data_IF_618045625335
#
_entry.id   IF_618045625335
#
_cell.length_a   1.000
_cell.length_b   1.000
_cell.length_c   1.000
_cell.angle_alpha   90.00
_cell.angle_beta   90.00
_cell.angle_gamma   90.00
#
_symmetry.space_group_name_H-M   'P 1'
#
loop_
_entity.id
_entity.type
_entity.pdbx_description
1 polymer ?
#
# COMPACT_ATOMS: atom_id res chain seq x y z
N UNK A 1 -10.54 38.33 2.50
CA UNK A 1 -10.11 37.43 2.54
C UNK A 1 -10.22 36.10 2.91
N UNK A 2 -11.47 35.37 2.10
CA UNK A 2 -12.26 34.33 2.07
C UNK A 2 -12.00 33.95 -0.12
N UNK A 3 -11.42 35.02 -0.80
CA UNK A 3 -11.56 34.55 -2.28
C UNK A 3 -10.54 33.39 -2.51
N UNK A 4 -9.28 33.44 -1.52
CA UNK A 4 -8.15 32.77 -2.36
C UNK A 4 -8.43 30.97 -2.08
N UNK A 5 -9.60 30.93 -1.21
CA UNK A 5 -9.77 29.56 -0.69
C UNK A 5 -10.87 28.80 -1.91
N UNK A 6 -11.68 30.05 -2.54
CA UNK A 6 -11.98 29.53 -3.94
C UNK A 6 -11.44 29.54 -4.81
N UNK A 7 -10.30 30.09 -5.03
CA UNK A 7 -9.16 29.95 -6.21
C UNK A 7 -8.46 28.40 -6.04
N UNK A 8 -8.65 27.45 -4.84
CA UNK A 8 -7.98 26.12 -4.74
C UNK A 8 -9.05 25.35 -5.19
N UNK A 9 -9.39 25.14 -6.42
CA UNK A 9 -9.89 23.81 -6.82
C UNK A 9 -10.36 23.24 -5.71
N UNK A 10 -11.35 22.86 -5.03
CA UNK A 10 -12.08 21.61 -3.57
C UNK A 10 -11.95 20.60 -4.11
N UNK A 11 -12.02 20.26 -5.11
CA UNK A 11 -11.92 19.07 -6.03
C UNK A 11 -10.42 18.05 -5.70
N UNK A 12 -9.48 19.13 -5.89
CA UNK A 12 -8.13 19.00 -6.08
C UNK A 12 -7.82 18.19 -4.03
N UNK A 13 -8.43 19.25 -3.78
CA UNK A 13 -8.16 19.31 -1.82
C UNK A 13 -8.83 17.52 -1.50
N UNK A 14 -10.36 17.59 -2.08
CA UNK A 14 -10.52 16.14 -1.54
C UNK A 14 -10.12 15.05 -2.17
N UNK A 15 -9.53 14.95 -3.57
CA UNK A 15 -8.90 13.89 -4.16
C UNK A 15 -7.67 13.89 -3.13
N UNK A 16 -6.71 14.66 -2.99
CA UNK A 16 -5.76 14.05 -1.64
C UNK A 16 -6.06 13.40 -0.70
N UNK A 17 -7.30 14.07 -0.28
CA UNK A 17 -7.65 13.87 1.25
C UNK A 17 -8.19 12.13 0.69
N UNK A 18 -8.83 11.81 -0.34
CA UNK A 18 -9.33 10.28 -0.37
C UNK A 18 -8.23 9.45 -0.92
N UNK A 19 -6.92 10.17 -1.54
CA UNK A 19 -5.79 9.12 -1.93
C UNK A 19 -4.91 9.10 -0.55
N UNK A 20 -5.17 9.55 0.30
CA UNK A 20 -4.00 9.89 1.77
C UNK A 20 -4.87 8.48 2.43
N UNK A 21 -6.28 8.81 2.20
CA UNK A 21 -6.87 7.71 3.27
C UNK A 21 -6.61 6.43 2.68
N UNK A 22 -6.76 6.25 1.27
CA UNK A 22 -5.99 5.03 0.73
C UNK A 22 -4.78 4.16 1.23
N UNK A 23 -3.69 5.11 1.23
CA UNK A 23 -2.81 5.15 2.21
C UNK A 23 -2.29 4.55 3.10
N UNK A 24 -3.15 5.41 4.42
CA UNK A 24 -3.27 5.00 5.35
C UNK A 24 -3.99 3.36 5.64
N UNK A 25 -5.05 3.35 4.87
CA UNK A 25 -5.55 1.77 4.59
C UNK A 25 -4.98 0.69 4.44
N UNK A 26 -4.20 1.27 3.75
CA UNK A 26 -2.87 0.47 2.74
C UNK A 26 -2.12 -0.18 4.47
N UNK A 27 -1.18 1.18 4.56
CA UNK A 27 -0.35 0.55 6.14
C UNK A 27 -1.27 0.35 7.29
N UNK A 28 -2.17 0.39 6.92
CA UNK A 28 -3.14 -0.74 8.30
C UNK A 28 -3.33 -1.62 7.88
N UNK A 29 -4.12 -2.33 7.01
CA UNK A 29 -4.13 -3.74 6.19
C UNK A 29 -2.59 -4.13 6.53
N UNK A 30 -1.63 -3.70 5.95
CA UNK A 30 0.20 -4.41 6.22
C UNK A 30 0.62 -4.55 7.38
N UNK A 31 0.43 -3.45 8.33
CA UNK A 31 0.25 -3.53 9.85
C UNK A 31 -0.36 -4.91 10.71
N UNK A 32 -1.80 -5.13 10.37
CA UNK A 32 -2.74 -6.38 10.40
C UNK A 32 -2.20 -7.54 10.23
N UNK A 33 -1.82 -7.76 8.59
CA UNK A 33 -1.10 -8.81 7.75
C UNK A 33 0.08 -9.25 9.47
N UNK A 34 0.86 -8.41 9.42
CA UNK A 34 2.12 -8.81 10.60
C UNK A 34 1.91 -8.90 11.59
N UNK A 35 0.62 -8.02 12.52
CA UNK A 35 0.27 -8.64 13.21
C UNK A 35 -0.86 -9.90 13.62
N UNK A 36 -1.54 -10.43 12.32
CA UNK A 36 -2.09 -11.70 12.60
C UNK A 36 -1.05 -12.72 11.99
N UNK A 37 0.09 -12.32 11.61
CA UNK A 37 0.91 -13.34 11.09
C UNK A 37 1.68 -13.26 12.50
N UNK A 38 2.05 -12.63 13.55
CA UNK A 38 2.92 -12.90 14.72
C UNK A 38 1.79 -13.91 15.84
N UNK A 39 0.68 -13.80 15.87
CA UNK A 39 -0.33 -14.66 16.68
C UNK A 39 -1.19 -15.77 15.80
N UNK A 40 -0.14 -16.34 14.91
CA UNK A 40 -0.64 -17.92 14.30
C UNK A 40 -1.97 -17.75 13.74
N UNK A 41 -2.73 -16.67 13.35
CA UNK A 41 -3.83 -16.33 12.64
C UNK A 41 -4.09 -16.73 11.18
N UNK A 42 -4.83 -16.33 10.63
CA UNK A 42 -5.09 -16.67 9.28
C UNK A 42 -4.74 -14.90 8.74
N UNK A 43 -3.49 -14.71 8.86
CA UNK A 43 -2.88 -13.64 8.00
C UNK A 43 -3.40 -12.98 6.56
N UNK A 44 -3.64 -14.17 5.71
CA UNK A 44 -3.71 -14.28 4.09
C UNK A 44 -5.26 -13.23 3.94
N UNK A 45 -6.00 -13.10 5.03
CA UNK A 45 -7.48 -12.02 4.85
C UNK A 45 -6.96 -10.88 5.04
N UNK A 46 -5.53 -10.43 5.20
CA UNK A 46 -5.15 -8.87 5.27
C UNK A 46 -3.93 -8.82 4.05
N UNK A 47 -3.33 -9.59 4.04
CA UNK A 47 -1.93 -9.81 2.99
C UNK A 47 -3.07 -9.41 1.56
N UNK A 48 -3.74 -10.19 1.80
CA UNK A 48 -4.43 -10.29 0.07
C UNK A 48 -4.67 -8.95 -0.22
N UNK A 49 -5.75 -8.24 0.58
CA UNK A 49 -6.87 -6.65 -0.10
C UNK A 49 -4.76 -5.77 0.30
N UNK A 50 -3.85 -6.07 1.32
CA UNK A 50 -2.86 -4.81 1.27
C UNK A 50 -1.71 -4.97 0.07
N UNK A 51 -2.18 -6.15 -0.49
CA UNK A 51 -1.01 -6.30 -1.90
C UNK A 51 -1.59 -5.48 -2.77
N UNK A 52 -3.34 -5.94 -3.33
CA UNK A 52 -4.07 -5.25 -4.35
C UNK A 52 -4.06 -3.47 -3.73
N UNK A 53 -4.21 -3.51 -2.68
CA UNK A 53 -3.81 -1.88 -2.57
C UNK A 53 -2.93 -0.67 -2.28
N UNK A 54 -1.65 -1.64 -2.37
CA UNK A 54 -0.41 -1.46 -3.07
C UNK A 54 -0.28 -0.88 -4.31
N UNK A 55 -0.87 -1.86 -5.19
CA UNK A 55 -0.78 -2.24 -6.77
C UNK A 55 -1.75 -0.23 -6.63
N UNK A 56 -2.86 -0.27 -6.02
CA UNK A 56 -3.95 1.21 -6.67
C UNK A 56 -3.18 1.65 -6.21
N UNK A 57 -2.49 2.13 -5.05
CA UNK A 57 -1.90 3.45 -4.51
C UNK A 57 -0.59 4.02 -5.30
N UNK A 58 -0.03 2.69 -5.63
CA UNK A 58 1.71 2.41 -6.87
C UNK A 58 1.22 3.49 -8.00
N UNK A 59 -0.17 2.87 -8.65
CA UNK A 59 -0.90 3.20 -10.30
C UNK A 59 -0.90 4.54 -9.36
N UNK A 60 -1.74 4.91 -8.81
CA UNK A 60 -2.01 6.17 -9.00
C UNK A 60 -1.18 7.49 -8.52
N UNK A 61 -0.35 6.67 -7.87
CA UNK A 61 0.77 7.95 -7.75
C UNK A 61 1.99 8.24 -9.33
N UNK A 62 1.96 7.08 -10.22
CA UNK A 62 2.56 7.04 -11.34
C UNK A 62 1.62 7.94 -12.38
N UNK A 63 0.27 7.75 -12.49
CA UNK A 63 -1.06 8.17 -13.14
C UNK A 63 -1.14 9.51 -13.06
N UNK A 64 -0.91 9.44 -11.67
CA UNK A 64 -1.84 11.00 -11.42
C UNK A 64 -0.98 11.93 -12.37
N UNK A 65 -1.39 12.98 -12.94
CA UNK A 65 -1.31 14.08 -13.52
C UNK A 65 -0.44 15.18 -12.51
N UNK A 66 -0.69 14.95 -11.13
CA UNK A 66 -0.24 16.03 -10.02
C UNK A 66 0.97 14.93 -9.69
N UNK A 67 0.80 13.84 -9.73
CA UNK A 67 2.16 12.74 -9.34
C UNK A 67 3.33 12.94 -10.47
N UNK A 68 3.65 11.63 -11.17
CA UNK A 68 4.61 11.70 -12.17
C UNK A 68 3.74 11.35 -13.52
N UNK A 69 2.17 11.86 -13.64
CA UNK A 69 1.89 12.00 -15.13
C UNK A 69 2.22 10.73 -16.30
N UNK A 70 2.43 9.76 -15.58
CA UNK A 70 2.79 8.46 -16.93
C UNK A 70 1.39 8.06 -17.32
N UNK A 71 1.86 7.25 -18.70
CA UNK A 71 0.65 6.64 -19.16
C UNK A 71 0.46 5.48 -18.76
N UNK A 72 -0.99 5.16 -18.70
CA UNK A 72 -1.15 4.12 -18.23
C UNK A 72 -1.01 2.71 -18.30
N UNK A 73 -0.23 2.94 -19.73
CA UNK A 73 0.87 1.64 -20.12
C UNK A 73 1.84 1.18 -19.43
N UNK A 74 2.38 2.31 -19.39
CA UNK A 74 3.55 2.05 -18.09
C UNK A 74 3.05 2.21 -16.28
N UNK A 75 1.88 2.85 -16.11
CA UNK A 75 1.89 2.60 -14.58
C UNK A 75 0.87 1.90 -14.15
N UNK A 76 0.38 0.83 -14.73
CA UNK A 76 -0.32 -0.12 -14.40
C UNK A 76 0.52 -1.25 -14.42
N UNK A 77 1.54 -1.76 -15.23
CA UNK A 77 3.00 -2.95 -15.11
C UNK A 77 3.79 -2.57 -13.94
N UNK A 78 3.80 -1.29 -13.46
CA UNK A 78 4.41 -0.76 -12.79
C UNK A 78 3.93 -0.76 -11.24
N UNK A 79 2.85 -0.42 -11.24
CA UNK A 79 2.23 -0.92 -10.22
C UNK A 79 2.04 -2.63 -9.87
N UNK A 80 2.02 -3.19 -10.57
CA UNK A 80 1.49 -4.93 -10.12
C UNK A 80 3.09 -5.11 -9.79
N UNK A 81 4.34 -4.78 -10.55
CA UNK A 81 5.60 -5.22 -9.91
C UNK A 81 6.20 -4.28 -8.91
N UNK A 82 5.60 -3.74 -8.20
CA UNK A 82 5.46 -2.92 -6.96
C UNK A 82 4.97 -3.89 -6.10
N UNK A 83 3.37 -3.94 -5.87
CA UNK A 83 2.69 -5.14 -5.45
C UNK A 83 3.49 -6.25 -5.52
N UNK A 84 4.44 -7.06 -6.40
CA UNK A 84 4.70 -8.66 -6.09
C UNK A 84 5.98 -7.89 -5.64
N UNK A 85 6.63 -6.51 -5.38
CA UNK A 85 7.64 -6.67 -4.76
C UNK A 85 7.71 -6.77 -3.18
N UNK A 86 6.32 -5.79 -2.55
CA UNK A 86 5.75 -5.88 -1.36
C UNK A 86 5.30 -7.40 -0.80
N UNK A 87 4.71 -8.16 -1.41
CA UNK A 87 4.32 -9.34 -1.53
C UNK A 87 5.81 -10.27 -1.30
N UNK A 88 6.59 -10.38 -1.99
CA UNK A 88 7.76 -11.05 -1.89
C UNK A 88 8.62 -10.27 -0.28
N UNK A 89 8.69 -9.47 -0.02
CA UNK A 89 9.09 -8.95 0.85
C UNK A 89 8.59 -9.48 2.19
N UNK A 90 7.27 -9.03 2.08
CA UNK A 90 6.55 -9.72 3.34
C UNK A 90 6.68 -11.21 3.53
N UNK A 91 6.74 -12.20 1.92
CA UNK A 91 6.71 -13.52 2.75
C UNK A 91 8.55 -13.86 3.24
N UNK A 92 9.20 -13.46 2.29
CA UNK A 92 11.14 -13.11 3.04
C UNK A 92 10.71 -12.83 4.34
N UNK A 93 10.09 -11.72 4.70
CA UNK A 93 10.16 -11.48 6.19
C UNK A 93 9.25 -12.45 7.20
N UNK A 94 8.25 -12.99 6.51
CA UNK A 94 7.82 -13.99 7.61
C UNK A 94 8.99 -15.54 7.38
N UNK A 95 9.56 -15.78 6.55
CA UNK A 95 10.33 -17.21 6.32
C UNK A 95 11.24 -16.59 7.17
N UNK A 96 12.13 -15.41 7.43
CA UNK A 96 13.10 -15.06 7.71
C UNK A 96 12.91 -15.67 9.71
N UNK A 97 11.35 -15.13 10.21
CA UNK A 97 11.36 -15.08 11.26
C UNK A 97 10.50 -16.37 11.94
N UNK A 98 10.13 -17.17 10.94
CA UNK A 98 9.61 -18.05 11.31
C UNK A 98 10.88 -19.25 11.46
N UNK A 99 12.33 -19.25 11.17
CA UNK A 99 13.42 -19.96 11.23
C UNK A 99 13.94 -19.54 12.71
N UNK A 100 13.93 -18.06 13.04
CA UNK A 100 14.25 -17.89 14.05
C UNK A 100 13.74 -18.13 15.28
N UNK A 101 12.26 -18.52 15.44
CA UNK A 101 11.87 -18.70 16.27
C UNK A 101 12.33 -20.39 16.36
N UNK A 102 12.22 -21.13 15.46
CA UNK A 102 12.64 -22.91 15.74
C UNK A 102 14.26 -22.84 16.20
N UNK A 103 15.01 -21.81 15.81
CA UNK A 103 16.37 -21.41 16.46
C UNK A 103 16.58 -21.44 17.75
N UNK A 104 15.51 -20.97 18.38
CA UNK A 104 15.38 -20.38 20.05
C UNK A 104 14.94 -21.32 20.66
N UNK A 105 13.93 -22.59 20.30
CA UNK A 105 13.52 -23.43 20.97
C UNK A 105 14.34 -24.87 21.06
N UNK A 106 15.55 -24.62 20.40
CA UNK A 106 16.32 -25.57 20.55
C UNK A 106 17.73 -25.04 22.06
#
# INVERSE_FOLDING_TARGET
>A
MGFSLTLIDFSKVWRYFAFSNQVLATIVLWTSAVYLSNNDKFHWIATTPATFMTAVVTTYILQAPEGFGLPGSISYPAGMICAAAFCVLFATFLRKRSLSLALLSE
#
